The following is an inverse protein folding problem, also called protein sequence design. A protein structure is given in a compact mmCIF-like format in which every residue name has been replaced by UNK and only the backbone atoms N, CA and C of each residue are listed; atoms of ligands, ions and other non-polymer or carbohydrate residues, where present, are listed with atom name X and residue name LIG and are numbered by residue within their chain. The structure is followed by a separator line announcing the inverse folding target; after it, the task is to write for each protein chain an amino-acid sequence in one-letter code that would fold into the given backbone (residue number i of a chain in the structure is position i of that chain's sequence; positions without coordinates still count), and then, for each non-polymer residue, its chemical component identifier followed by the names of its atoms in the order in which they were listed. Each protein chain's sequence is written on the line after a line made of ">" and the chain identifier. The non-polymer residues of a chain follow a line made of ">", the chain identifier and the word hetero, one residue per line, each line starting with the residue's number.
data_IF_849672128907
#
_entry.id   IF_849672128907
#
_cell.length_a   1.000
_cell.length_b   1.000
_cell.length_c   1.000
_cell.angle_alpha   90.00
_cell.angle_beta   90.00
_cell.angle_gamma   90.00
#
_symmetry.space_group_name_H-M   'P 1'
#
loop_
_entity.id
_entity.type
_entity.pdbx_description
1 polymer ?
#
# COMPACT_ATOMS: atom_id res chain seq x y z
N UNK A 1 -8.49 18.04 -10.29
CA UNK A 1 -7.53 17.44 -9.51
C UNK A 1 -6.51 16.62 -10.37
N UNK A 2 -5.52 16.18 -9.97
CA UNK A 2 -4.69 15.34 -10.00
C UNK A 2 -4.11 14.41 -8.59
N UNK A 3 -4.11 13.19 -9.00
CA UNK A 3 -3.58 12.57 -7.61
C UNK A 3 -2.32 11.40 -8.12
N UNK A 4 -1.73 11.49 -7.21
CA UNK A 4 -0.21 10.05 -7.61
C UNK A 4 -0.80 9.65 -6.30
N UNK A 5 -0.60 7.87 -7.07
CA UNK A 5 -0.85 6.84 -5.99
C UNK A 5 0.93 6.12 -5.96
N UNK A 6 1.47 6.46 -5.03
CA UNK A 6 2.85 6.49 -4.81
C UNK A 6 3.03 5.48 -3.90
N UNK A 7 3.53 4.45 -3.91
CA UNK A 7 3.84 2.67 -3.60
C UNK A 7 4.64 1.87 -4.17
N UNK A 8 4.64 0.76 -3.31
CA UNK A 8 4.71 -0.56 -4.10
C UNK A 8 4.00 -1.48 -4.43
N UNK A 9 4.46 -2.58 -4.75
CA UNK A 9 3.63 -3.71 -5.24
C UNK A 9 2.36 -3.81 -5.00
N UNK A 10 1.58 -3.65 -4.16
CA UNK A 10 0.35 -3.56 -4.06
C UNK A 10 -0.25 -2.18 -4.53
N UNK A 11 0.20 -1.09 -4.87
CA UNK A 11 0.32 0.05 -5.55
C UNK A 11 -0.11 -0.11 -6.96
N UNK A 12 1.31 -0.88 -7.46
CA UNK A 12 1.15 -1.13 -8.74
C UNK A 12 0.14 -2.13 -9.27
N UNK A 13 -0.73 -2.70 -8.17
CA UNK A 13 -1.39 -3.95 -8.64
C UNK A 13 -0.73 -5.14 -9.20
N UNK A 14 -0.04 -5.74 -7.78
CA UNK A 14 0.45 -7.01 -8.21
C UNK A 14 -0.55 -8.07 -7.40
N UNK A 15 -0.76 -9.07 -7.51
CA UNK A 15 -1.20 -9.82 -6.86
C UNK A 15 -0.84 -11.21 -6.61
N UNK A 16 -1.01 -12.54 -7.46
CA UNK A 16 -0.59 -13.63 -7.42
C UNK A 16 1.29 -14.01 -8.08
N UNK A 17 1.39 -15.22 -7.04
CA UNK A 17 2.97 -15.96 -8.12
C UNK A 17 2.41 -16.24 -8.88
N UNK A 18 3.18 -16.88 -9.72
CA UNK A 18 2.88 -17.81 -10.63
C UNK A 18 4.73 -18.34 -10.86
N UNK A 19 4.84 -19.61 -11.45
CA UNK A 19 5.45 -20.70 -11.84
C UNK A 19 5.05 -20.04 -13.44
N UNK A 20 6.57 -19.71 -14.07
CA UNK A 20 6.24 -19.59 -16.03
C UNK A 20 7.00 -20.70 -16.02
N UNK A 21 6.78 -21.88 -17.27
CA UNK A 21 7.19 -23.36 -17.21
C UNK A 21 8.94 -23.04 -18.04
N UNK A 22 9.71 -22.15 -17.18
CA UNK A 22 10.68 -21.87 -17.95
C UNK A 22 11.71 -22.07 -16.38
N UNK A 23 12.58 -23.03 -16.02
CA UNK A 23 13.59 -22.97 -15.00
C UNK A 23 13.60 -22.01 -13.46
N UNK A 24 12.27 -22.31 -12.86
CA UNK A 24 12.09 -21.93 -11.69
C UNK A 24 11.68 -20.31 -11.39
N UNK A 25 11.45 -20.00 -12.48
CA UNK A 25 11.36 -18.31 -12.09
C UNK A 25 9.72 -18.24 -11.81
N UNK A 26 9.86 -17.58 -11.11
CA UNK A 26 8.51 -16.83 -10.45
C UNK A 26 8.20 -15.52 -11.18
N UNK A 27 6.81 -15.82 -11.56
CA UNK A 27 6.22 -13.90 -12.03
C UNK A 27 5.13 -14.08 -10.91
N UNK A 28 5.06 -12.58 -10.91
CA UNK A 28 4.10 -11.70 -10.37
C UNK A 28 2.58 -11.55 -11.11
N UNK A 29 1.85 -12.02 -11.49
CA UNK A 29 0.31 -11.87 -11.97
C UNK A 29 0.20 -9.81 -11.63
N UNK A 30 0.12 -9.32 -12.48
CA UNK A 30 -0.57 -7.64 -12.33
C UNK A 30 -1.79 -7.64 -12.86
N UNK A 31 -2.84 -6.69 -12.44
CA UNK A 31 -3.92 -6.93 -12.64
C UNK A 31 -4.38 -5.05 -12.14
N UNK A 32 -4.09 -5.05 -13.27
CA UNK A 32 -4.10 -3.08 -13.40
C UNK A 32 -6.26 -2.43 -13.33
N UNK A 33 -6.57 -3.47 -13.14
CA UNK A 33 -8.29 -2.88 -13.57
C UNK A 33 -8.33 -3.28 -12.09
N UNK A 34 -8.32 -4.42 -11.02
CA UNK A 34 -8.69 -5.20 -9.77
C UNK A 34 -7.59 -3.76 -9.04
N UNK A 35 -6.78 -2.97 -9.24
CA UNK A 35 -6.31 -2.40 -7.89
C UNK A 35 -7.14 -1.43 -7.37
N UNK A 36 -6.71 -1.20 -6.35
CA UNK A 36 -7.65 -0.32 -5.65
C UNK A 36 -7.69 1.38 -6.05
N UNK A 37 -6.33 1.82 -6.62
CA UNK A 37 -6.76 3.13 -7.48
C UNK A 37 -7.50 3.40 -8.38
N UNK A 38 -7.64 2.41 -9.15
CA UNK A 38 -8.36 2.14 -10.19
C UNK A 38 -10.09 1.79 -9.82
N UNK A 39 -10.40 0.37 -8.85
CA UNK A 39 -11.53 1.05 -7.93
C UNK A 39 -12.14 1.66 -8.00
N UNK A 40 -11.12 2.83 -7.11
CA UNK A 40 -11.60 3.97 -6.85
C UNK A 40 -12.34 5.19 -7.84
N UNK A 41 -11.63 4.73 -8.90
CA UNK A 41 -11.32 5.89 -10.06
C UNK A 41 -12.83 5.64 -10.34
N UNK A 42 -12.85 4.16 -11.03
CA UNK A 42 -14.25 3.81 -11.41
C UNK A 42 -15.57 4.16 -10.52
N UNK A 43 -15.56 4.26 -9.24
CA UNK A 43 -16.46 4.25 -8.77
C UNK A 43 -16.82 6.02 -8.39
N UNK A 44 -15.34 6.69 -8.50
CA UNK A 44 -15.56 7.97 -8.31
C UNK A 44 -16.19 8.53 -9.74
N UNK A 45 -15.75 8.23 -10.93
CA UNK A 45 -16.26 8.68 -12.27
C UNK A 45 -17.52 7.87 -12.17
N UNK A 46 -18.39 7.03 -11.80
CA UNK A 46 -20.28 6.46 -11.80
C UNK A 46 -20.49 7.43 -10.85
N UNK A 47 -20.16 7.62 -9.78
CA UNK A 47 -21.00 8.48 -8.30
C UNK A 47 -21.02 10.22 -8.87
N UNK A 48 -19.61 10.74 -9.07
CA UNK A 48 -19.94 11.71 -9.09
C UNK A 48 -18.82 11.97 -10.61
N UNK A 49 -19.67 12.09 -12.19
CA UNK A 49 -19.14 12.22 -12.89
C UNK A 49 -18.65 13.44 -13.01
N UNK A 50 -18.98 14.59 -12.65
CA UNK A 50 -18.92 15.97 -12.47
C UNK A 50 -17.28 16.46 -11.73
N UNK A 51 -17.10 15.79 -11.41
CA UNK A 51 -15.25 15.42 -10.64
C UNK A 51 -14.52 15.25 -12.02
N UNK A 52 -13.51 16.22 -11.86
CA UNK A 52 -12.92 15.75 -13.18
C UNK A 52 -11.31 15.52 -12.04
N UNK A 53 -10.76 14.28 -12.17
CA UNK A 53 -9.41 13.85 -11.68
C UNK A 53 -8.95 12.91 -12.48
N UNK A 54 -7.68 13.16 -12.60
CA UNK A 54 -6.28 12.94 -13.07
C UNK A 54 -5.97 11.57 -12.16
N UNK A 55 -5.95 10.40 -12.40
CA UNK A 55 -4.98 9.36 -11.48
C UNK A 55 -3.58 8.84 -12.35
N UNK A 56 -3.16 8.92 -11.83
CA UNK A 56 -1.57 8.43 -11.69
C UNK A 56 -0.81 7.31 -11.01
N UNK A 57 -0.77 6.13 -11.44
CA UNK A 57 -0.08 5.05 -10.63
C UNK A 57 1.62 5.22 -10.56
N UNK A 58 2.19 5.71 -9.59
CA UNK A 58 3.60 5.45 -8.85
C UNK A 58 3.96 3.78 -8.21
N UNK A 59 3.44 2.98 -8.20
CA UNK A 59 3.42 1.98 -7.84
C UNK A 59 4.59 1.08 -8.34
N UNK A 60 5.43 0.53 -7.35
CA UNK A 60 7.45 -0.23 -7.96
C UNK A 60 7.16 -1.40 -6.69
N UNK A 61 7.14 -2.27 -7.52
CA UNK A 61 6.85 -3.83 -6.82
C UNK A 61 8.41 -3.79 -6.34
N UNK A 62 8.50 -4.43 -4.63
CA UNK A 62 9.71 -4.29 -4.22
C UNK A 62 9.98 -3.39 -3.45
N UNK A 63 9.86 -2.03 -3.95
CA UNK A 63 9.99 -0.74 -3.38
C UNK A 63 10.04 -0.60 -1.94
N UNK A 64 11.01 -0.20 -0.77
CA UNK A 64 10.70 0.49 0.35
C UNK A 64 10.69 1.86 -0.05
N UNK A 65 10.67 2.55 1.60
CA UNK A 65 11.02 3.82 1.82
C UNK A 65 12.16 4.56 1.54
N UNK A 66 13.51 3.51 1.26
CA UNK A 66 14.74 4.41 1.07
C UNK A 66 14.28 4.04 -0.97
N UNK A 67 13.50 3.57 -1.77
CA UNK A 67 13.36 3.46 -3.01
C UNK A 67 12.80 4.54 -2.82
N UNK A 68 11.19 4.79 -2.04
CA UNK A 68 11.03 6.04 -2.52
C UNK A 68 10.80 7.73 -2.56
N UNK A 69 11.80 7.49 -1.49
CA UNK A 69 13.08 8.86 -1.39
C UNK A 69 13.74 9.01 -2.63
N UNK A 70 14.49 8.00 -3.65
CA UNK A 70 15.23 8.13 -4.92
C UNK A 70 14.22 8.34 -5.62
N UNK A 71 13.26 8.45 -6.03
CA UNK A 71 12.06 8.35 -7.14
C UNK A 71 11.34 9.04 -6.78
N UNK A 72 11.12 10.28 -5.54
CA UNK A 72 10.30 11.14 -4.58
C UNK A 72 9.96 12.34 -5.99
N UNK A 73 10.81 12.39 -6.41
CA UNK A 73 10.80 13.89 -7.45
C UNK A 73 10.30 13.86 -8.47
N UNK A 74 10.95 12.65 -9.33
CA UNK A 74 10.66 12.32 -10.47
C UNK A 74 9.06 11.54 -10.55
N UNK A 75 8.64 10.71 -10.12
CA UNK A 75 7.82 10.18 -9.91
C UNK A 75 6.35 10.66 -9.31
N UNK A 76 6.90 11.61 -8.30
CA UNK A 76 5.66 12.29 -7.30
C UNK A 76 5.65 13.99 -7.81
N UNK A 77 6.66 14.36 -7.57
CA UNK A 77 6.80 15.93 -7.68
C UNK A 77 6.69 16.56 -9.00
N UNK A 78 7.41 16.09 -9.81
CA UNK A 78 7.17 16.24 -11.33
C UNK A 78 6.12 16.33 -12.15
N UNK A 79 4.88 15.64 -11.60
CA UNK A 79 4.03 14.83 -12.26
C UNK A 79 3.04 16.51 -11.28
N UNK A 80 3.53 17.31 -10.72
CA UNK A 80 2.46 18.51 -10.18
C UNK A 80 1.49 18.16 -9.89
N UNK A 81 0.83 17.29 -9.21
CA UNK A 81 -0.22 16.68 -8.09
C UNK A 81 -0.64 17.40 -7.48
N UNK A 82 -2.07 17.72 -7.21
CA UNK A 82 -2.63 18.14 -5.85
C UNK A 82 -2.73 17.32 -4.39
N UNK A 83 -3.03 16.35 -4.88
CA UNK A 83 -2.66 14.85 -3.83
C UNK A 83 -1.91 13.92 -4.33
N UNK A 84 -1.47 13.18 -3.21
CA UNK A 84 0.04 12.14 -3.14
C UNK A 84 -0.37 11.03 -2.05
N UNK A 85 -1.56 9.85 -2.71
CA UNK A 85 -1.80 8.61 -1.56
C UNK A 85 -0.62 7.98 -1.61
N UNK A 86 0.19 7.87 -0.35
CA UNK A 86 1.35 7.05 -0.31
C UNK A 86 1.10 5.99 0.49
N UNK A 87 1.25 4.59 -0.11
CA UNK A 87 1.28 3.73 0.56
C UNK A 87 2.44 2.65 0.59
N UNK A 88 3.63 2.79 1.40
CA UNK A 88 4.69 2.07 1.38
C UNK A 88 4.62 1.14 3.28
N UNK A 89 5.41 0.35 3.61
CA UNK A 89 5.87 -0.23 4.84
C UNK A 89 5.94 -2.00 4.58
N UNK A 90 5.05 -2.33 3.83
CA UNK A 90 5.64 -4.03 3.65
C UNK A 90 7.03 -4.55 3.35
N UNK A 91 7.91 -4.00 2.47
CA UNK A 91 8.99 -4.21 2.38
C UNK A 91 10.03 -3.35 3.25
N UNK A 92 10.04 -2.34 4.29
CA UNK A 92 10.35 -2.11 4.97
C UNK A 92 10.51 -2.70 5.93
N UNK A 93 9.27 -3.11 6.81
CA UNK A 93 8.65 -4.24 7.84
C UNK A 93 9.95 -5.13 7.88
N UNK A 94 10.04 -5.62 6.98
CA UNK A 94 10.44 -7.20 6.48
C UNK A 94 11.85 -6.95 6.59
N UNK A 95 12.45 -5.67 6.08
CA UNK A 95 14.46 -5.80 6.06
C UNK A 95 14.53 -4.43 6.61
N UNK A 96 14.08 -3.11 7.44
CA UNK A 96 14.24 -1.97 7.85
C UNK A 96 14.27 -2.13 9.07
N UNK A 97 15.29 -1.56 9.66
CA UNK A 97 14.85 -0.70 11.35
C UNK A 97 14.12 0.43 11.63
N UNK A 98 13.09 -0.10 13.13
CA UNK A 98 11.96 0.92 12.99
C UNK A 98 12.48 2.42 13.05
N UNK A 99 13.77 3.29 13.31
CA UNK A 99 14.59 4.41 13.39
C UNK A 99 14.27 4.79 12.04
N UNK A 100 15.11 4.21 10.83
CA UNK A 100 15.40 4.21 9.74
C UNK A 100 14.03 4.36 8.52
N UNK A 101 12.83 3.50 9.05
CA UNK A 101 11.81 3.93 8.44
C UNK A 101 11.23 4.97 8.86
N UNK A 102 11.01 5.52 10.03
CA UNK A 102 10.44 6.44 10.80
C UNK A 102 10.95 7.89 10.01
N UNK A 103 12.53 7.84 10.31
CA UNK A 103 13.29 9.11 9.40
C UNK A 103 12.61 8.98 8.08
N UNK A 104 12.68 8.15 7.42
CA UNK A 104 12.49 8.04 5.55
C UNK A 104 10.98 8.54 5.43
N UNK A 105 10.11 7.91 6.56
CA UNK A 105 8.72 8.06 6.57
C UNK A 105 8.15 9.98 6.78
N UNK A 106 9.43 10.81 7.29
CA UNK A 106 9.57 12.13 8.17
C UNK A 106 10.03 12.90 6.73
N UNK A 107 11.29 12.40 6.01
CA UNK A 107 11.80 13.00 4.85
C UNK A 107 10.48 12.90 3.78
N UNK A 108 9.68 11.87 3.37
CA UNK A 108 8.85 11.81 2.66
C UNK A 108 7.85 13.00 2.61
N UNK A 109 7.10 12.91 4.23
CA UNK A 109 5.95 13.73 4.23
C UNK A 109 6.55 15.19 4.68
N UNK A 110 7.78 15.79 4.53
CA UNK A 110 8.00 16.85 4.98
C UNK A 110 8.27 17.36 3.39
N UNK A 111 9.17 16.51 2.36
CA UNK A 111 9.45 16.77 0.90
C UNK A 111 7.59 17.24 0.39
N UNK A 112 7.21 16.56 0.17
CA UNK A 112 5.67 16.74 -0.52
C UNK A 112 4.54 17.62 0.62
N UNK A 113 4.51 18.22 1.43
CA UNK A 113 4.56 19.66 2.03
C UNK A 113 5.29 20.40 1.84
N UNK A 114 6.36 20.52 1.85
CA UNK A 114 7.39 21.86 0.84
C UNK A 114 6.65 21.60 -0.08
N UNK A 115 6.41 21.01 -0.87
CA UNK A 115 5.97 20.96 -2.10
C UNK A 115 4.10 21.35 -2.40
N UNK A 116 3.77 21.51 -1.35
CA UNK A 116 2.25 21.93 -1.38
C UNK A 116 1.54 20.81 -1.61
N UNK A 117 1.62 19.86 -1.35
CA UNK A 117 0.96 18.45 -1.88
C UNK A 117 0.03 18.00 -0.84
N UNK A 118 -1.20 17.51 -1.00
CA UNK A 118 -2.07 17.07 0.27
C UNK A 118 -1.40 15.52 0.32
N UNK A 119 -1.50 15.01 1.11
CA UNK A 119 -1.28 13.78 1.59
C UNK A 119 -2.08 13.21 2.39
N UNK A 120 -2.55 11.59 1.43
CA UNK A 120 -3.38 10.53 2.13
C UNK A 120 -2.35 9.48 2.48
N UNK A 121 -1.99 9.39 4.06
CA UNK A 121 -0.96 8.15 4.40
C UNK A 121 -2.38 7.00 3.90
N UNK A 122 -1.84 5.97 3.52
CA UNK A 122 -2.32 4.51 3.67
C UNK A 122 -1.27 3.60 4.27
N UNK A 123 -2.32 3.16 5.14
CA UNK A 123 -1.21 2.66 5.75
C UNK A 123 -1.40 0.69 5.29
N UNK A 124 -0.09 0.17 4.81
CA UNK A 124 -0.32 -1.19 4.43
C UNK A 124 -1.53 -2.07 4.94
N UNK A 125 -1.83 -3.45 4.52
CA UNK A 125 -2.07 -5.04 4.86
C UNK A 125 -1.49 -5.48 5.81
N UNK A 126 -1.91 -6.67 6.72
CA UNK A 126 -0.86 -7.44 6.94
C UNK A 126 -0.10 -8.18 6.15
N UNK A 127 0.50 -8.92 6.80
CA UNK A 127 1.48 -10.13 6.05
C UNK A 127 0.47 -11.40 6.40
N UNK A 128 0.72 -12.29 6.00
CA UNK A 128 0.32 -13.59 6.26
C UNK A 128 0.65 -14.40 7.53
N UNK A 129 -0.05 -14.77 8.61
CA UNK A 129 -0.11 -15.15 9.45
C UNK A 129 0.44 -16.94 9.99
N UNK A 130 0.42 -17.35 8.67
CA UNK A 130 0.82 -19.00 8.91
C UNK A 130 1.30 -19.52 7.14
N UNK A 131 2.24 -20.24 7.11
CA UNK A 131 2.88 -20.99 6.11
C UNK A 131 1.55 -21.74 5.39
N UNK A 132 0.61 -21.01 4.24
CA UNK A 132 -0.28 -21.77 4.00
C UNK A 132 0.11 -22.55 2.76
N UNK A 133 -0.44 -23.91 2.47
CA UNK A 133 -0.40 -24.79 1.96
C UNK A 133 -0.30 -24.91 0.40
N UNK A 134 -0.78 -23.44 0.29
CA UNK A 134 -0.81 -22.89 -1.93
C UNK A 134 0.11 -22.10 -2.05
N UNK A 135 0.85 -22.11 -1.01
CA UNK A 135 2.62 -20.72 -0.70
C UNK A 135 3.38 -22.03 -1.86
N UNK A 136 4.08 -21.15 -2.87
CA UNK A 136 5.33 -22.20 -4.11
C UNK A 136 6.62 -22.46 -3.21
N UNK A 137 6.92 -23.90 -3.15
CA UNK A 137 7.95 -24.29 -2.78
C UNK A 137 8.87 -23.47 -2.18
N UNK A 138 9.64 -22.70 -3.28
CA UNK A 138 10.48 -21.31 -3.43
C UNK A 138 10.17 -20.49 -2.55
N UNK A 139 9.07 -19.97 -1.95
CA UNK A 139 8.57 -18.98 -0.93
C UNK A 139 8.35 -19.28 0.45
N UNK A 140 8.17 -20.26 0.37
CA UNK A 140 7.91 -21.23 1.90
C UNK A 140 8.65 -20.44 2.68
N UNK A 141 10.04 -20.04 2.87
CA UNK A 141 11.27 -19.58 3.73
C UNK A 141 10.34 -18.01 3.98
N UNK A 142 10.09 -17.36 3.16
CA UNK A 142 10.24 -16.29 3.16
C UNK A 142 8.66 -16.00 3.81
N UNK A 143 7.36 -16.89 3.52
CA UNK A 143 5.93 -17.10 3.75
C UNK A 143 6.52 -17.32 5.58
N UNK A 144 7.38 -17.78 6.21
CA UNK A 144 7.76 -18.40 7.60
C UNK A 144 8.10 -17.30 8.21
N UNK A 145 8.91 -16.30 7.71
CA UNK A 145 9.47 -14.85 7.71
C UNK A 145 8.36 -14.08 8.15
N UNK A 146 8.05 -13.64 7.46
CA UNK A 146 6.77 -12.91 7.21
C UNK A 146 5.76 -13.03 8.20
N UNK A 147 5.00 -14.51 8.37
CA UNK A 147 4.31 -15.10 9.24
C UNK A 147 4.99 -14.76 10.64
N UNK A 148 6.34 -14.76 10.93
CA UNK A 148 6.83 -14.11 12.33
C UNK A 148 6.77 -12.92 12.85
N UNK A 149 7.48 -12.07 11.44
CA UNK A 149 7.04 -10.48 11.99
C UNK A 149 5.85 -9.90 12.30
N UNK A 150 5.07 -10.60 11.15
CA UNK A 150 3.25 -10.45 11.74
C UNK A 150 3.03 -10.74 13.55
N UNK A 151 3.10 -12.08 13.55
CA UNK A 151 2.86 -12.28 14.61
C UNK A 151 3.66 -12.10 16.31
N UNK A 152 4.46 -11.49 15.75
CA UNK A 152 5.75 -10.56 16.63
C UNK A 152 4.88 -9.24 16.97
N UNK A 153 3.77 -8.89 16.05
CA UNK A 153 3.02 -7.68 16.14
C UNK A 153 4.32 -6.43 15.52
N UNK A 154 5.55 -6.74 14.84
CA UNK A 154 6.32 -5.73 14.47
C UNK A 154 6.03 -4.52 13.44
N UNK A 155 4.75 -4.89 12.82
CA UNK A 155 4.22 -4.21 11.61
C UNK A 155 3.27 -3.09 13.01
N UNK A 156 2.95 -3.54 13.65
CA UNK A 156 2.15 -2.65 14.89
C UNK A 156 2.55 -1.12 14.92
N UNK A 157 4.35 -1.58 15.73
CA UNK A 157 5.20 -0.16 15.79
C UNK A 157 5.30 0.36 14.66
N UNK A 158 5.48 -0.08 13.83
CA UNK A 158 5.84 0.54 12.51
C UNK A 158 5.23 1.72 11.79
N UNK A 159 3.85 1.08 11.72
CA UNK A 159 2.65 1.62 10.87
C UNK A 159 2.11 2.31 12.23
N UNK A 160 2.09 2.66 13.54
CA UNK A 160 1.60 3.36 14.48
C UNK A 160 2.59 4.66 14.65
N UNK A 161 4.11 4.74 15.04
CA UNK A 161 5.19 5.55 14.42
C UNK A 161 5.07 6.21 13.11
N UNK A 162 4.71 5.59 12.08
CA UNK A 162 4.50 6.14 10.91
C UNK A 162 3.47 7.10 11.18
N UNK A 163 2.13 6.75 11.28
CA UNK A 163 1.06 7.50 11.82
C UNK A 163 0.77 8.81 12.74
N UNK A 164 1.80 8.72 13.68
CA UNK A 164 1.76 10.25 14.47
C UNK A 164 2.93 10.67 13.44
N UNK A 165 3.79 10.47 12.71
CA UNK A 165 4.52 11.48 11.72
C UNK A 165 3.12 11.87 10.57
N UNK A 166 2.47 11.31 10.00
CA UNK A 166 1.56 11.54 9.52
C UNK A 166 0.74 12.43 10.14
N UNK A 167 0.25 12.78 11.32
CA UNK A 167 -0.71 13.32 11.86
C UNK A 167 0.41 14.53 11.86
N UNK A 168 1.57 14.75 12.45
CA UNK A 168 2.58 15.81 12.58
C UNK A 168 2.32 16.94 11.52
N UNK A 169 2.55 16.27 10.37
CA UNK A 169 2.31 17.25 8.92
C UNK A 169 1.03 17.27 8.29
N UNK A 170 0.28 16.98 9.24
CA UNK A 170 -1.41 17.30 8.91
C UNK A 170 -1.55 16.39 7.90
N UNK A 171 -1.20 15.34 7.56
CA UNK A 171 -1.48 14.52 6.74
C UNK A 171 -2.96 13.16 6.62
N UNK A 172 -4.21 13.04 5.48
CA UNK A 172 -4.72 12.55 6.13
C UNK A 172 -4.43 11.04 6.13
N UNK A 173 -5.26 10.48 7.25
CA UNK A 173 -5.25 8.81 7.33
C UNK A 173 -5.71 7.64 6.89
N UNK A 174 -5.81 6.86 6.14
CA UNK A 174 -6.62 5.78 5.41
C UNK A 174 -6.06 4.65 6.58
N UNK A 175 -6.68 4.24 7.54
CA UNK A 175 -6.23 3.25 8.34
C UNK A 175 -6.18 1.61 7.94
N UNK A 176 -5.71 1.41 7.16
CA UNK A 176 -6.32 -0.55 6.29
C UNK A 176 -5.33 -1.33 7.18
N UNK A 177 -4.50 -1.09 7.66
CA UNK A 177 -3.69 -1.92 9.08
C UNK A 177 -5.16 -2.13 9.76
N UNK A 178 -5.54 -1.11 10.43
CA UNK A 178 -6.34 -1.29 11.58
C UNK A 178 -7.75 -2.35 10.98
N UNK A 179 -8.04 -2.02 9.94
CA UNK A 179 -9.24 -2.55 9.72
C UNK A 179 -8.92 -4.32 9.21
N UNK A 180 -7.93 -4.49 8.79
CA UNK A 180 -7.33 -6.10 8.75
C UNK A 180 -6.83 -6.58 10.25
N UNK A 181 -6.44 -5.84 11.36
CA UNK A 181 -6.33 -6.50 12.49
C UNK A 181 -7.85 -6.56 13.28
N UNK A 182 -8.78 -5.80 12.88
CA UNK A 182 -10.22 -6.41 13.67
C UNK A 182 -10.43 -7.55 12.60
N UNK A 183 -10.46 -7.16 11.56
CA UNK A 183 -10.79 -8.90 10.84
C UNK A 183 -10.05 -9.66 11.58
N UNK A 184 -9.01 -10.00 11.45
CA UNK A 184 -8.15 -11.08 12.46
C UNK A 184 -8.92 -11.41 13.73
N UNK A 185 -9.52 -9.93 14.42
CA UNK A 185 -9.92 -10.09 16.10
C UNK A 185 -11.05 -11.21 15.51
N UNK A 186 -11.99 -10.68 14.72
CA UNK A 186 -13.18 -11.33 14.41
C UNK A 186 -13.12 -12.99 13.91
N UNK A 187 -11.64 -13.41 14.01
CA UNK A 187 -11.64 -14.55 13.36
C UNK A 187 -11.63 -15.03 11.70
N UNK A 188 -11.57 -13.85 11.72
CA UNK A 188 -11.88 -13.59 10.17
C UNK A 188 -9.65 -14.23 9.63
N UNK A 189 -9.68 -15.24 9.11
CA UNK A 189 -8.26 -16.09 8.60
C UNK A 189 -8.04 -14.95 7.68
N UNK A 190 -6.82 -13.93 7.83
CA UNK A 190 -6.22 -13.27 7.37
C UNK A 190 -4.91 -13.53 6.14
N UNK A 191 -4.80 -14.83 6.36
CA UNK A 191 -3.75 -15.05 5.24
C UNK A 191 -4.67 -15.71 3.90
N UNK A 192 -5.88 -16.17 4.36
CA UNK A 192 -7.02 -16.16 3.16
C UNK A 192 -6.98 -15.21 1.86
N UNK A 193 -7.33 -13.81 3.05
CA UNK A 193 -7.27 -12.24 2.03
C UNK A 193 -6.21 -12.08 1.06
N UNK A 194 -4.87 -13.03 1.63
CA UNK A 194 -3.77 -12.43 0.47
C UNK A 194 -3.66 -13.63 -1.07
N UNK A 195 -3.95 -12.82 -1.91
CA UNK A 195 -3.87 -13.16 -3.12
C UNK A 195 -2.43 -14.37 -3.49
N UNK A 196 -1.64 -14.07 -2.84
CA UNK A 196 0.05 -14.97 -3.22
C UNK A 196 -0.12 -15.38 -1.67
N UNK A 197 -0.77 -15.64 -0.75
CA UNK A 197 -0.39 -16.32 0.76
C UNK A 197 0.89 -14.99 1.27
N UNK A 198 1.13 -14.18 1.30
CA UNK A 198 2.37 -13.54 1.72
C UNK A 198 2.07 -12.37 2.29
N UNK A 199 2.08 -11.19 1.09
CA UNK A 199 1.60 -9.95 1.40
C UNK A 199 0.52 -9.24 0.14
N UNK A 200 0.46 -9.97 -0.88
CA UNK A 200 -0.46 -9.05 -1.56
C UNK A 200 -2.35 -9.68 -1.69
N UNK A 201 -2.56 -8.25 -0.67
CA UNK A 201 -4.11 -8.61 -1.07
C UNK A 201 -4.91 -9.07 -2.04
N UNK A 202 -5.82 -9.64 -1.58
CA UNK A 202 -6.85 -10.04 -2.77
C UNK A 202 -7.88 -9.12 -3.67
N UNK A 203 -8.16 -9.23 -4.66
CA UNK A 203 -9.22 -8.50 -5.63
C UNK A 203 -10.01 -7.62 -4.47
N UNK A 204 -10.93 -8.65 -3.71
CA UNK A 204 -11.70 -8.27 -3.04
C UNK A 204 -11.29 -7.12 -2.03
N UNK A 205 -10.06 -7.33 -1.09
CA UNK A 205 -9.44 -6.37 -0.42
C UNK A 205 -8.99 -5.46 -0.74
N UNK A 206 -8.91 -5.39 -2.33
CA UNK A 206 -8.48 -3.79 -3.17
C UNK A 206 -9.93 -2.98 -2.93
N UNK A 207 -10.49 -3.37 -2.85
CA UNK A 207 -11.93 -2.94 -2.65
C UNK A 207 -12.31 -2.30 -1.43
N UNK A 208 -11.62 -2.69 -0.45
CA UNK A 208 -11.49 -1.95 1.01
C UNK A 208 -10.50 -0.77 1.33
N UNK A 209 -9.79 -1.16 0.62
CA UNK A 209 -8.96 -0.28 0.25
C UNK A 209 -9.05 1.46 -0.24
N UNK A 210 -10.01 0.58 -1.44
CA UNK A 210 -10.46 1.89 -2.46
C UNK A 210 -11.73 2.74 -1.50
N UNK A 211 -12.20 1.74 -0.70
CA UNK A 211 -13.58 2.10 0.05
C UNK A 211 -12.84 3.53 1.09
N UNK A 212 -11.73 2.87 2.00
CA UNK A 212 -11.09 3.50 2.66
C UNK A 212 -10.49 5.42 2.32
N UNK A 213 -10.18 4.94 0.87
CA UNK A 213 -10.04 6.47 0.35
C UNK A 213 -11.20 7.14 0.15
N UNK A 214 -11.90 6.64 -0.61
CA UNK A 214 -13.39 7.61 -1.22
C UNK A 214 -13.74 8.50 -0.52
N UNK A 215 -13.84 8.91 0.64
CA UNK A 215 -14.52 9.98 1.00
C UNK A 215 -13.40 11.54 0.92
N UNK A 216 -12.50 10.82 1.71
CA UNK A 216 -11.46 11.93 1.10
C UNK A 216 -11.04 12.74 0.32
N UNK A 217 -11.08 11.38 -0.61
CA UNK A 217 -10.68 12.36 -2.10
C UNK A 217 -12.01 12.82 -2.66
N UNK A 218 -13.02 12.46 -2.33
CA UNK A 218 -14.18 12.88 -2.79
C UNK A 218 -13.92 14.40 -2.00
N UNK A 219 -14.06 14.46 -1.09
CA UNK A 219 -13.66 15.88 0.08
C UNK A 219 -12.94 16.79 -0.96
N UNK A 220 -11.85 16.18 -1.15
CA UNK A 220 -10.53 17.19 -1.82
C UNK A 220 -10.76 17.02 -3.16
N UNK A 221 -11.59 16.51 -4.08
CA UNK A 221 -11.81 17.42 -5.24
C UNK A 221 -12.99 17.90 -5.33
N UNK A 222 -13.45 18.33 -4.30
CA UNK A 222 -15.34 18.81 -4.23
C UNK A 222 -14.47 20.68 -3.78
N UNK A 223 -13.09 20.84 -3.43
CA UNK A 223 -12.31 22.18 -3.02
C UNK A 223 -12.33 22.96 -4.51
#
# INVERSE_FOLDING_TARGET
>A
MKIVFFGDSVTEGCFELSFHNVEGVTDIIRDKKSVYHNILKERIEREHPELNIEYVNAGISGNSTVDALKRIEQDVIAQNPDVAVRCFGLNDVAGMSLDEYVSNMEQIFGTLKEHGIQVIYMTPNMYNTYVHGDVLPNHADMAAVLAGIQNENRPDLYYAEAKKRAEKYGCAVADAYRVWKKLSEYGVDTTELLSNRLNHPTRAMHRLFADLLYDEVVRLAEK
#
